data_IF_107298590326
#
_entry.id   IF_107298590326
#
_cell.length_a   1.000
_cell.length_b   1.000
_cell.length_c   1.000
_cell.angle_alpha   90.00
_cell.angle_beta   90.00
_cell.angle_gamma   90.00
#
_symmetry.space_group_name_H-M   'P 1'
#
loop_
_entity.id
_entity.type
_entity.pdbx_description
1 polymer ?
#
# COMPACT_ATOMS: atom_id res chain seq x y z
N UNK A 1 1.31 4.72 -11.09
CA UNK A 1 1.94 5.59 -10.44
C UNK A 1 0.93 7.07 -10.95
N UNK A 2 0.41 7.38 -9.88
CA UNK A 2 -0.47 8.76 -9.55
C UNK A 2 0.28 9.92 -8.85
N UNK A 3 1.05 10.81 -9.65
CA UNK A 3 1.47 11.59 -9.44
C UNK A 3 0.85 13.25 -9.02
N UNK A 4 0.78 13.68 -7.72
CA UNK A 4 0.25 15.14 -7.71
C UNK A 4 1.89 15.82 -6.94
N UNK A 5 1.95 17.24 -7.13
CA UNK A 5 3.00 17.78 -7.04
C UNK A 5 3.71 17.62 -6.10
N UNK A 6 3.42 17.45 -5.04
CA UNK A 6 4.25 17.31 -3.67
C UNK A 6 4.15 15.46 -3.48
N UNK A 7 3.30 14.71 -3.80
CA UNK A 7 3.43 12.93 -3.08
C UNK A 7 3.00 12.35 -4.57
N UNK A 8 3.15 11.34 -4.89
CA UNK A 8 3.23 9.90 -5.26
C UNK A 8 2.42 8.88 -4.90
N UNK A 9 1.27 8.24 -5.27
CA UNK A 9 0.66 6.90 -5.38
C UNK A 9 0.89 5.68 -5.77
N UNK A 10 1.20 5.23 -4.73
CA UNK A 10 1.91 3.43 -5.30
C UNK A 10 0.33 2.30 -4.77
N UNK A 11 -0.42 1.91 -5.28
CA UNK A 11 -1.32 0.57 -5.47
C UNK A 11 -0.95 -0.41 -6.10
N UNK A 12 -0.77 -1.54 -5.26
CA UNK A 12 -1.29 -3.12 -5.41
C UNK A 12 -2.45 -3.87 -5.01
N UNK A 13 -3.33 -4.26 -6.02
CA UNK A 13 -4.34 -4.76 -6.10
C UNK A 13 -4.35 -6.58 -5.86
N UNK A 14 -4.86 -6.78 -4.75
CA UNK A 14 -4.71 -8.02 -4.09
C UNK A 14 -4.38 -9.18 -5.83
N UNK A 15 -5.90 -9.14 -6.35
CA UNK A 15 -6.37 -9.44 -7.66
C UNK A 15 -5.28 -9.55 -8.74
N UNK A 16 -3.84 -8.52 -8.93
CA UNK A 16 -3.01 -8.21 -9.52
C UNK A 16 -1.84 -8.84 -9.55
N UNK A 17 -1.57 -9.77 -8.05
CA UNK A 17 -0.40 -10.40 -7.38
C UNK A 17 -1.05 -11.64 -7.17
N UNK A 18 0.72 -12.41 -6.85
CA UNK A 18 0.44 -13.92 -6.35
C UNK A 18 -0.27 -13.84 -5.29
N UNK A 19 0.28 -13.24 -4.26
CA UNK A 19 -0.42 -13.34 -2.62
C UNK A 19 -2.20 -13.54 -2.62
N UNK A 20 -2.78 -12.64 -4.17
CA UNK A 20 -3.90 -12.40 -3.71
C UNK A 20 -4.59 -13.77 -4.39
N UNK A 21 -3.50 -14.10 -5.62
CA UNK A 21 -3.77 -15.40 -6.36
C UNK A 21 -4.01 -16.64 -5.51
N UNK A 22 -3.03 -16.74 -4.86
CA UNK A 22 -2.59 -17.95 -4.29
C UNK A 22 -3.72 -18.37 -3.07
N UNK A 23 -4.27 -17.24 -2.28
CA UNK A 23 -5.37 -17.26 -0.96
C UNK A 23 -6.68 -17.09 -1.71
N UNK A 24 -6.84 -16.80 -2.57
CA UNK A 24 -8.36 -15.94 -3.46
C UNK A 24 -8.53 -14.97 -2.98
N UNK A 25 -8.12 -14.06 -2.87
CA UNK A 25 -7.94 -12.80 -2.09
C UNK A 25 -7.78 -11.70 -3.33
N UNK A 26 -9.43 -12.14 -4.01
CA UNK A 26 -9.56 -11.04 -5.11
C UNK A 26 -10.24 -9.56 -5.05
N UNK A 27 -10.85 -8.82 -3.41
CA UNK A 27 -11.13 -7.93 -3.17
C UNK A 27 -9.82 -7.50 -2.35
N UNK A 28 -9.50 -6.41 -2.76
CA UNK A 28 -8.84 -5.43 -1.54
C UNK A 28 -7.70 -5.13 -2.42
N UNK A 29 -6.78 -4.22 -1.55
CA UNK A 29 -5.62 -3.40 -2.07
C UNK A 29 -4.52 -3.14 -0.61
N UNK A 30 -3.46 -2.77 -1.46
CA UNK A 30 -2.44 -1.76 -0.52
C UNK A 30 -2.29 -0.97 -1.62
N UNK A 31 -2.13 0.47 -0.38
CA UNK A 31 -1.79 1.77 -1.14
C UNK A 31 -0.97 2.73 -0.02
N UNK A 32 0.05 3.35 -0.85
CA UNK A 32 1.09 3.73 -0.19
C UNK A 32 1.15 5.30 -0.81
N UNK A 33 0.90 6.41 0.10
CA UNK A 33 1.62 7.60 0.11
C UNK A 33 2.72 8.09 0.15
N UNK A 34 3.82 8.46 -0.69
CA UNK A 34 4.92 8.55 -0.46
C UNK A 34 5.58 10.38 -0.88
N UNK A 35 6.27 10.89 -0.31
CA UNK A 35 7.03 12.30 -0.89
C UNK A 35 7.44 12.07 -2.17
N UNK A 36 7.45 12.76 -3.31
CA UNK A 36 8.06 12.18 -4.55
C UNK A 36 9.65 12.77 -4.37
N UNK A 37 10.19 13.35 -3.78
CA UNK A 37 11.52 13.49 -2.87
C UNK A 37 10.99 14.30 -1.49
N UNK A 38 12.12 12.91 -0.37
CA UNK A 38 13.12 12.49 -0.11
C UNK A 38 12.28 10.76 -0.06
N UNK A 39 11.42 10.58 -0.96
CA UNK A 39 10.53 9.39 -0.38
C UNK A 39 10.34 8.78 0.50
N UNK A 40 9.81 9.40 1.32
CA UNK A 40 9.50 9.27 2.90
C UNK A 40 8.37 9.11 2.92
N UNK A 41 7.45 7.91 3.69
CA UNK A 41 5.99 6.94 3.71
C UNK A 41 5.27 8.51 4.55
N UNK A 42 4.28 8.51 3.74
CA UNK A 42 3.54 10.01 4.04
C UNK A 42 1.92 8.95 4.30
N UNK A 43 1.82 8.21 4.30
CA UNK A 43 0.51 7.31 4.13
C UNK A 43 0.35 5.87 4.17
N UNK A 44 -0.16 4.90 4.64
CA UNK A 44 -0.57 3.51 4.37
C UNK A 44 -2.24 3.22 4.37
N UNK A 45 -2.46 2.40 3.97
CA UNK A 45 -3.59 2.03 3.51
C UNK A 45 -3.53 0.63 3.10
N UNK A 46 -4.58 -0.33 3.67
CA UNK A 46 -4.69 -1.37 3.07
C UNK A 46 -6.62 -1.83 3.62
N UNK A 47 -6.66 -2.83 2.68
CA UNK A 47 -7.73 -3.57 2.95
C UNK A 47 -7.90 -4.92 2.40
N UNK A 48 -8.42 -5.91 3.26
CA UNK A 48 -8.02 -6.82 2.59
C UNK A 48 -7.80 -8.27 3.87
N UNK A 49 -7.63 -8.95 3.36
CA UNK A 49 -6.72 -10.27 4.25
C UNK A 49 -5.63 -9.89 4.87
N UNK A 50 -4.99 -9.60 5.88
CA UNK A 50 -3.75 -8.85 6.58
C UNK A 50 -3.84 -7.84 6.29
N UNK A 51 -4.85 -6.95 6.33
CA UNK A 51 -4.56 -5.41 5.90
C UNK A 51 -4.50 -4.91 7.51
N UNK A 52 -4.76 -5.20 8.42
CA UNK A 52 -4.07 -5.07 10.18
C UNK A 52 -2.34 -5.04 9.96
N UNK A 53 -1.77 -6.23 9.99
CA UNK A 53 -0.36 -6.60 9.91
C UNK A 53 0.53 -5.64 9.02
N UNK A 54 -0.15 -5.01 8.00
CA UNK A 54 0.25 -4.34 7.07
C UNK A 54 0.32 -2.86 6.98
N UNK A 55 -1.06 -2.56 8.13
CA UNK A 55 -0.57 -1.09 8.39
C UNK A 55 0.06 -0.82 9.66
N UNK A 56 0.22 -2.02 10.35
CA UNK A 56 1.52 -1.72 11.52
C UNK A 56 2.97 -1.39 11.02
N UNK A 57 3.16 -2.70 10.24
CA UNK A 57 4.30 -2.64 9.55
C UNK A 57 4.79 -1.02 8.50
N UNK A 58 3.14 -0.42 7.59
CA UNK A 58 3.53 1.15 7.45
C UNK A 58 4.10 1.86 8.65
N UNK A 59 3.31 1.72 9.47
CA UNK A 59 3.30 2.87 10.83
C UNK A 59 4.59 2.18 11.28
N UNK A 60 5.32 1.48 11.67
CA UNK A 60 6.70 1.31 11.93
C UNK A 60 8.06 1.87 10.86
N UNK A 61 7.55 2.14 9.37
CA UNK A 61 8.38 2.69 8.70
C UNK A 61 8.00 4.46 8.60
N UNK A 62 7.31 4.59 8.94
CA UNK A 62 6.93 6.10 9.26
C UNK A 62 7.39 6.83 10.49
N UNK A 63 8.02 5.74 11.53
CA UNK A 63 8.15 6.16 12.67
C UNK A 63 9.94 6.82 12.24
#
# INVERSE_FOLDING_TARGET
MLRKGLFEVGVARYREIARGQLIGDDIGMLKLLFHTKPRELLGIHAIGDGATELVHIGQAVMA
#
